data_IF_893547768769
#
_entry.id   IF_893547768769
#
_cell.length_a   1.000
_cell.length_b   1.000
_cell.length_c   1.000
_cell.angle_alpha   90.00
_cell.angle_beta   90.00
_cell.angle_gamma   90.00
#
_symmetry.space_group_name_H-M   'P 1'
#
loop_
_entity.id
_entity.type
_entity.pdbx_description
1 polymer ?
#
# COMPACT_ATOMS: atom_id res chain seq x y z
N UNK A 1 -12.45 -4.57 3.57
CA UNK A 1 -12.49 -3.30 2.81
C UNK A 1 -11.06 -2.81 2.71
N UNK A 2 -10.43 -2.51 3.69
CA UNK A 2 -9.25 -3.09 4.11
C UNK A 2 -8.35 -3.96 2.97
N UNK A 3 -9.32 -5.48 3.55
CA UNK A 3 -8.11 -6.53 2.62
C UNK A 3 -8.43 -6.33 1.01
N UNK A 4 -9.30 -5.52 0.82
CA UNK A 4 -9.32 -5.40 -1.08
C UNK A 4 -8.72 -4.56 -1.64
N UNK A 5 -8.12 -3.23 -0.62
CA UNK A 5 -6.76 -2.24 -0.69
C UNK A 5 -5.47 -3.34 -1.01
N UNK A 6 -5.36 -3.78 0.24
CA UNK A 6 -3.66 -5.36 0.01
C UNK A 6 -3.97 -6.11 -1.15
N UNK A 7 -5.41 -6.62 -1.82
CA UNK A 7 -5.36 -7.18 -2.41
C UNK A 7 -5.24 -6.65 -3.99
N UNK A 8 -4.75 -5.07 -4.25
CA UNK A 8 -4.40 -4.30 -4.78
C UNK A 8 -5.66 -3.77 -6.23
N UNK A 9 -6.74 -3.87 -5.47
CA UNK A 9 -7.86 -3.29 -5.40
C UNK A 9 -7.87 -1.62 -5.57
N UNK A 10 -7.45 -0.90 -6.56
CA UNK A 10 -6.94 0.97 -6.63
C UNK A 10 -8.83 1.16 -5.83
N UNK A 11 -8.39 2.57 -5.28
CA UNK A 11 -9.01 3.60 -4.11
C UNK A 11 -10.48 3.70 -5.12
N UNK A 12 -10.30 3.95 -6.41
CA UNK A 12 -11.63 4.13 -7.20
C UNK A 12 -12.26 2.87 -7.24
N UNK A 13 -11.95 1.54 -7.40
CA UNK A 13 -12.76 0.51 -7.44
C UNK A 13 -13.06 -0.06 -6.20
N UNK A 14 -12.35 0.06 -5.03
CA UNK A 14 -13.42 -0.20 -3.59
C UNK A 14 -14.43 0.89 -3.80
N UNK A 15 -14.30 1.84 -4.03
CA UNK A 15 -15.10 3.33 -3.49
C UNK A 15 -16.67 2.70 -4.46
N UNK A 16 -16.63 2.39 -5.89
CA UNK A 16 -17.16 2.00 -7.01
C UNK A 16 -18.01 0.11 -6.43
N UNK A 17 -17.16 -0.78 -6.00
CA UNK A 17 -17.88 -1.73 -4.97
C UNK A 17 -18.67 -1.62 -4.08
N UNK A 18 -17.84 -0.66 -3.21
CA UNK A 18 -19.17 -0.40 -1.58
C UNK A 18 -20.30 0.45 -1.89
N UNK A 19 -20.32 1.39 -3.22
CA UNK A 19 -21.36 2.33 -3.73
C UNK A 19 -22.32 1.18 -3.99
N UNK A 20 -21.99 0.10 -5.35
CA UNK A 20 -23.07 -1.00 -5.68
C UNK A 20 -23.45 -1.65 -4.72
N UNK A 21 -22.48 -2.41 -3.69
CA UNK A 21 -22.63 -3.49 -2.49
C UNK A 21 -23.22 -2.95 -1.39
N UNK A 22 -23.81 -1.67 -1.13
CA UNK A 22 -23.56 -0.86 0.32
C UNK A 22 -24.56 0.45 0.14
N UNK A 23 -25.00 0.38 -1.01
CA UNK A 23 -25.70 1.88 -0.77
C UNK A 23 -24.92 3.19 -0.75
N UNK A 24 -23.76 3.13 -0.19
CA UNK A 24 -22.89 4.34 0.82
C UNK A 24 -21.53 4.65 0.15
N UNK A 25 -21.38 5.54 -0.71
CA UNK A 25 -20.39 6.00 -1.54
C UNK A 25 -19.37 6.84 -0.33
N UNK A 26 -18.45 5.81 -0.83
CA UNK A 26 -17.01 6.26 0.14
C UNK A 26 -16.37 7.58 -0.88
N UNK A 27 -15.98 8.48 -0.25
CA UNK A 27 -14.96 9.63 -0.74
C UNK A 27 -13.63 8.92 -0.62
N UNK A 28 -12.76 9.16 -1.63
CA UNK A 28 -11.38 8.85 -2.15
C UNK A 28 -10.97 8.68 -0.94
N UNK A 29 -11.04 10.37 0.00
CA UNK A 29 -10.27 10.66 0.97
C UNK A 29 -10.41 9.98 2.04
N UNK A 30 -11.69 9.27 2.15
CA UNK A 30 -12.34 8.52 3.05
C UNK A 30 -11.41 7.14 3.68
N UNK A 31 -10.73 6.39 2.44
CA UNK A 31 -10.23 5.11 1.93
C UNK A 31 -9.01 5.34 2.09
N UNK A 32 -8.44 6.69 1.76
CA UNK A 32 -6.81 7.18 2.01
C UNK A 32 -6.62 7.21 3.28
N UNK A 33 -7.54 7.81 4.34
CA UNK A 33 -7.28 7.69 5.60
C UNK A 33 -7.18 6.24 6.48
N UNK A 34 -8.20 5.68 5.92
CA UNK A 34 -8.47 4.41 6.53
C UNK A 34 -6.90 3.48 6.47
N UNK A 35 -6.55 3.96 4.97
CA UNK A 35 -5.46 3.31 5.09
C UNK A 35 -3.92 3.75 5.81
N UNK A 36 -4.11 5.47 6.07
CA UNK A 36 -3.05 6.06 6.79
C UNK A 36 -2.92 5.07 8.27
N UNK A 37 -3.91 4.28 8.25
CA UNK A 37 -4.29 3.43 9.82
C UNK A 37 -3.34 2.28 9.74
N UNK A 38 -2.69 2.08 8.52
CA UNK A 38 -1.98 0.99 8.01
C UNK A 38 -0.59 1.26 8.30
N UNK A 39 -0.29 2.35 8.25
CA UNK A 39 1.15 2.80 8.00
C UNK A 39 1.91 2.69 9.77
N UNK A 40 1.36 2.40 10.61
CA UNK A 40 2.08 1.90 11.93
C UNK A 40 2.50 0.38 11.63
N UNK A 41 1.51 -0.33 11.05
CA UNK A 41 1.61 -2.04 11.24
C UNK A 41 2.77 -2.06 10.28
N UNK A 42 3.14 -2.02 8.87
CA UNK A 42 3.99 -1.61 8.24
C UNK A 42 4.91 -1.03 8.28
N UNK A 43 5.39 -0.18 9.27
CA UNK A 43 6.58 0.57 9.78
C UNK A 43 6.81 -0.41 10.61
N UNK A 44 6.02 -1.05 11.31
CA UNK A 44 6.63 -2.03 12.57
C UNK A 44 7.50 -3.25 11.98
N UNK A 45 6.64 -4.07 10.59
CA UNK A 45 6.59 -4.65 9.98
C UNK A 45 8.61 -4.67 9.32
N UNK A 46 8.26 -3.23 8.90
CA UNK A 46 9.71 -2.97 7.79
C UNK A 46 10.68 -2.93 8.66
N UNK A 47 10.59 -2.16 9.90
CA UNK A 47 11.98 -2.21 10.81
C UNK A 47 11.79 -3.42 11.75
N UNK A 48 11.37 -4.23 11.86
CA UNK A 48 11.49 -5.77 12.36
C UNK A 48 13.12 -6.21 13.15
N UNK A 49 13.46 -6.63 14.14
CA UNK A 49 15.09 -7.08 14.10
C UNK A 49 14.69 -8.60 13.50
N UNK A 50 15.77 -8.58 12.30
CA UNK A 50 15.97 -10.22 12.01
C UNK A 50 17.16 -11.19 13.01
N UNK A 51 16.42 -12.17 13.70
CA UNK A 51 17.42 -12.09 14.71
C UNK A 51 18.03 -13.86 14.37
N UNK A 52 17.56 -14.74 13.20
CA UNK A 52 18.15 -15.79 13.15
C UNK A 52 19.60 -15.69 12.04
N UNK A 53 20.16 -16.45 11.80
CA UNK A 53 21.36 -16.70 10.70
C UNK A 53 20.49 -16.78 9.38
N UNK A 54 20.72 -16.32 8.59
CA UNK A 54 20.37 -16.25 7.57
C UNK A 54 21.65 -16.23 6.22
N UNK A 55 21.69 -17.68 6.16
CA UNK A 55 22.87 -17.87 5.22
C UNK A 55 22.73 -17.37 4.06
N UNK A 56 22.27 -16.93 3.14
CA UNK A 56 21.67 -16.53 1.85
C UNK A 56 20.19 -15.20 2.21
N UNK A 57 20.77 -14.08 1.28
CA UNK A 57 19.63 -13.25 1.45
C UNK A 57 19.35 -12.85 -0.37
N UNK A 58 18.28 -12.78 -0.75
CA UNK A 58 17.99 -12.44 -2.04
C UNK A 58 17.31 -11.40 -2.08
N UNK A 59 17.70 -9.96 -2.57
CA UNK A 59 17.05 -9.06 -2.68
C UNK A 59 16.74 -8.55 -4.41
N UNK A 60 15.49 -8.07 -4.51
CA UNK A 60 14.83 -8.05 -5.28
C UNK A 60 14.33 -6.00 -5.82
N UNK A 61 14.67 -5.22 -6.52
CA UNK A 61 13.70 -4.06 -6.71
C UNK A 61 13.04 -4.27 -7.78
N UNK A 62 11.34 -3.50 -7.03
CA UNK A 62 10.41 -2.89 -8.16
C UNK A 62 10.85 -1.55 -8.61
N UNK A 63 10.88 -1.21 -10.22
CA UNK A 63 10.86 0.23 -10.45
C UNK A 63 9.48 0.89 -10.37
N UNK A 64 9.53 2.05 -9.86
CA UNK A 64 7.59 2.04 -9.93
C UNK A 64 7.96 3.56 -10.72
N UNK A 65 7.24 4.11 -10.97
CA UNK A 65 6.94 6.08 -11.63
C UNK A 65 5.92 6.07 -10.46
N UNK A 66 6.81 7.06 -9.64
CA UNK A 66 5.94 7.62 -8.83
C UNK A 66 6.22 9.14 -8.79
N UNK A 67 5.38 10.14 -8.39
CA UNK A 67 5.05 11.61 -7.93
C UNK A 67 6.05 11.89 -7.06
N UNK A 68 6.85 12.72 -6.97
CA UNK A 68 7.35 13.52 -5.88
C UNK A 68 8.04 14.91 -6.35
N UNK A 69 8.29 15.63 -5.13
CA UNK A 69 8.31 17.22 -5.84
C UNK A 69 7.99 17.62 -6.90
N UNK A 70 6.69 17.65 -7.14
CA UNK A 70 5.62 17.78 -8.20
C UNK A 70 6.34 17.42 -9.66
N UNK A 71 7.23 16.11 -9.80
CA UNK A 71 8.22 15.91 -10.50
C UNK A 71 7.72 14.25 -10.70
N UNK A 72 7.12 14.01 -12.17
CA UNK A 72 7.39 11.93 -11.96
C UNK A 72 8.72 11.43 -12.69
N UNK A 73 8.65 10.57 -11.26
CA UNK A 73 10.34 9.95 -11.19
C UNK A 73 9.97 8.60 -11.29
N UNK A 74 11.30 7.89 -11.85
CA UNK A 74 11.32 6.37 -12.01
C UNK A 74 12.03 6.34 -10.11
N UNK A 75 11.29 5.65 -9.02
CA UNK A 75 12.23 5.13 -8.10
C UNK A 75 12.17 3.62 -7.89
N UNK A 76 13.20 2.78 -7.66
CA UNK A 76 13.00 1.34 -6.92
C UNK A 76 12.98 1.51 -5.53
N UNK A 77 11.80 0.23 -5.70
CA UNK A 77 11.43 -0.42 -4.24
C UNK A 77 12.02 -1.54 -4.16
N UNK A 78 13.12 -1.82 -2.91
CA UNK A 78 13.37 -3.07 -2.36
C UNK A 78 12.56 -3.64 -1.69
N UNK A 79 12.63 -4.71 -1.86
CA UNK A 79 12.15 -6.04 -0.71
C UNK A 79 12.77 -7.26 -0.33
#
# INVERSE_FOLDING_TARGET
LMEMVVQGVSTRKVTEVTETLCGASFAKSTVSALCAGLDPRVRAFNERRLTASYPFVLVDALVLTVREEDRVVSKAALM
#
